data_IF_944660278019
#
_entry.id   IF_944660278019
#
_cell.length_a   1.000
_cell.length_b   1.000
_cell.length_c   1.000
_cell.angle_alpha   90.00
_cell.angle_beta   90.00
_cell.angle_gamma   90.00
#
_symmetry.space_group_name_H-M   'P 1'
#
loop_
_entity.id
_entity.type
_entity.pdbx_description
1 polymer ?
#
# COMPACT_ATOMS: atom_id res chain seq x y z
N UNK A 1 1.78 -3.41 -12.52
CA UNK A 1 0.92 -4.38 -12.21
C UNK A 1 -0.24 -3.38 -11.13
N UNK A 2 -1.40 -4.00 -11.21
CA UNK A 2 -2.20 -3.74 -10.29
C UNK A 2 -1.99 -4.34 -8.86
N UNK A 3 -1.86 -3.36 -7.52
CA UNK A 3 -2.03 -4.67 -6.23
C UNK A 3 -3.64 -4.45 -5.75
N UNK A 4 -3.84 -5.14 -5.26
CA UNK A 4 -5.22 -5.22 -4.42
C UNK A 4 -5.05 -5.17 -2.86
N UNK A 5 -5.73 -4.67 -2.07
CA UNK A 5 -5.81 -5.18 -0.61
C UNK A 5 -6.40 -6.33 -0.28
N UNK A 6 -5.87 -7.18 0.58
CA UNK A 6 -5.81 -8.49 0.97
C UNK A 6 -7.17 -8.78 1.74
N UNK A 7 -7.30 -7.74 2.98
CA UNK A 7 -8.29 -7.44 3.65
C UNK A 7 -8.87 -6.23 4.02
N UNK A 8 -9.91 -6.26 4.57
CA UNK A 8 -10.66 -5.30 5.02
C UNK A 8 -9.90 -4.11 5.60
N UNK A 9 -9.61 -2.79 5.49
CA UNK A 9 -8.77 -2.70 6.89
C UNK A 9 -9.65 -0.36 6.55
N UNK A 10 -10.39 -0.18 7.88
CA UNK A 10 -10.70 1.09 8.32
C UNK A 10 -9.61 1.86 8.86
N UNK A 11 -8.88 3.01 7.90
CA UNK A 11 -8.68 3.86 8.17
C UNK A 11 -8.50 5.21 9.13
N UNK A 12 -8.34 5.65 10.04
CA UNK A 12 -9.31 6.52 10.37
C UNK A 12 -8.27 7.82 10.38
N UNK A 13 -9.40 9.10 9.91
CA UNK A 13 -8.33 10.12 9.52
C UNK A 13 -7.91 10.58 10.40
N UNK A 14 -6.37 11.23 10.04
CA UNK A 14 -4.80 11.14 10.82
C UNK A 14 -4.53 10.11 11.29
N UNK A 15 -5.05 8.87 10.77
CA UNK A 15 -4.16 7.83 11.22
C UNK A 15 -2.99 6.63 9.95
N UNK A 16 -2.30 6.22 10.50
CA UNK A 16 -1.59 5.20 9.64
C UNK A 16 -2.22 3.50 9.30
N UNK A 17 -1.97 2.95 8.70
CA UNK A 17 -2.08 1.22 8.45
C UNK A 17 -0.92 0.94 7.47
N UNK A 18 -0.77 -0.47 7.79
CA UNK A 18 -0.03 -1.58 6.79
C UNK A 18 -1.28 -2.01 5.96
N UNK A 19 -1.59 -1.72 4.70
CA UNK A 19 -2.41 -3.04 3.83
C UNK A 19 -1.87 -4.19 3.66
N UNK A 20 -2.36 -5.17 3.59
CA UNK A 20 -1.60 -6.49 3.10
C UNK A 20 -1.69 -6.39 1.79
N UNK A 21 -1.12 -6.67 0.93
CA UNK A 21 -1.00 -6.98 -0.75
C UNK A 21 -1.24 -8.18 -0.78
N UNK A 22 -1.21 -9.07 -0.10
CA UNK A 22 -1.62 -10.30 -0.31
C UNK A 22 -0.77 -11.40 -1.30
N UNK A 23 0.45 -10.72 -2.10
CA UNK A 23 0.96 -11.74 -2.27
C UNK A 23 2.77 -11.50 -1.55
N UNK A 24 3.80 -12.07 -1.90
CA UNK A 24 5.37 -12.11 -1.93
C UNK A 24 5.68 -12.27 -3.03
N UNK A 25 6.71 -11.57 -3.36
CA UNK A 25 7.82 -12.24 -4.76
C UNK A 25 8.48 -11.95 -4.93
N UNK A 26 9.11 -13.39 -5.54
CA UNK A 26 10.95 -13.40 -5.41
C UNK A 26 11.46 -12.93 -6.90
N UNK A 27 12.37 -11.63 -7.19
CA UNK A 27 12.35 -10.94 -7.81
C UNK A 27 14.02 -11.74 -8.17
N UNK A 28 14.41 -11.78 -9.56
CA UNK A 28 15.55 -12.08 -9.70
C UNK A 28 16.64 -11.30 -9.52
N UNK A 29 18.02 -11.51 -9.20
CA UNK A 29 19.20 -10.79 -9.08
C UNK A 29 19.25 -9.54 -9.37
N UNK A 30 19.82 -8.32 -8.77
CA UNK A 30 19.68 -7.06 -9.62
C UNK A 30 18.60 -6.57 -10.32
N UNK A 31 17.55 -6.82 -9.84
CA UNK A 31 15.98 -6.03 -10.09
C UNK A 31 15.58 -5.58 -8.61
N UNK A 32 14.58 -4.73 -8.89
CA UNK A 32 13.83 -4.47 -7.43
C UNK A 32 12.39 -3.93 -7.68
N UNK A 33 11.34 -4.04 -7.01
CA UNK A 33 10.17 -3.91 -7.04
C UNK A 33 9.78 -1.98 -6.61
N UNK A 34 9.09 -1.56 -7.65
CA UNK A 34 8.57 -0.31 -6.95
C UNK A 34 6.83 -0.32 -7.04
N UNK A 35 6.86 0.02 -5.73
CA UNK A 35 5.14 0.19 -5.38
C UNK A 35 4.40 1.51 -5.06
N UNK A 36 4.07 1.85 -5.73
CA UNK A 36 2.96 2.97 -5.86
C UNK A 36 1.98 3.70 -5.66
N UNK A 37 1.36 4.21 -5.23
CA UNK A 37 -0.52 4.64 -5.16
C UNK A 37 -0.66 4.61 -6.78
N UNK A 38 -2.07 4.49 -7.11
CA UNK A 38 -2.37 4.76 -8.51
C UNK A 38 -2.88 5.81 -8.38
N UNK A 39 -2.90 6.78 -9.53
CA UNK A 39 -3.72 8.64 -9.57
C UNK A 39 -4.82 8.53 -8.78
N UNK A 40 -5.71 7.49 -8.96
CA UNK A 40 -7.26 7.33 -8.19
C UNK A 40 -7.27 7.09 -6.31
N UNK A 41 -5.84 6.92 -5.83
CA UNK A 41 -5.85 6.26 -4.85
C UNK A 41 -6.32 7.61 -3.92
N UNK A 42 -5.64 8.39 -3.97
CA UNK A 42 -6.20 9.63 -3.02
C UNK A 42 -7.51 9.80 -3.14
N UNK A 43 -7.91 10.22 -4.41
CA UNK A 43 -9.12 10.42 -5.15
C UNK A 43 -10.19 9.85 -4.30
N UNK A 44 -10.23 8.27 -4.32
CA UNK A 44 -10.70 7.58 -3.53
C UNK A 44 -11.09 7.43 -2.75
N UNK A 45 -10.20 7.29 -1.80
CA UNK A 45 -9.78 7.17 -0.18
C UNK A 45 -9.81 8.34 0.32
N UNK A 46 -8.76 8.79 -0.40
CA UNK A 46 -8.15 10.12 0.73
C UNK A 46 -7.14 9.87 1.48
N UNK A 47 -6.16 8.43 1.16
CA UNK A 47 -4.82 8.17 1.91
C UNK A 47 -3.77 8.63 0.61
N UNK A 48 -2.60 8.96 1.29
CA UNK A 48 -1.49 8.73 0.75
C UNK A 48 -0.60 7.67 0.76
N UNK A 49 0.09 6.77 0.37
CA UNK A 49 1.78 5.92 0.42
C UNK A 49 2.62 6.85 1.59
N UNK A 50 3.12 6.26 2.16
CA UNK A 50 3.48 7.07 3.81
C UNK A 50 5.10 7.26 2.85
N UNK A 51 5.36 6.30 2.37
CA UNK A 51 6.98 6.31 1.85
C UNK A 51 7.02 6.74 0.44
N UNK A 52 5.96 7.38 -0.09
CA UNK A 52 5.72 7.30 -1.88
C UNK A 52 6.03 6.87 -2.55
N UNK A 53 7.04 5.82 -2.60
CA UNK A 53 7.36 4.96 -3.81
C UNK A 53 7.75 3.94 -2.86
N UNK A 54 7.41 2.67 -2.24
CA UNK A 54 8.18 1.53 -1.44
C UNK A 54 9.00 0.95 -2.73
N UNK A 55 10.41 0.76 -2.51
CA UNK A 55 11.67 0.23 -3.31
C UNK A 55 11.28 -1.19 -2.77
N UNK A 56 11.13 -2.60 -3.02
CA UNK A 56 11.23 -3.71 -2.80
C UNK A 56 12.60 -4.47 -3.44
N UNK A 57 13.19 -4.98 -2.86
CA UNK A 57 14.50 -5.65 -3.42
C UNK A 57 14.23 -7.42 -3.52
N UNK A 58 15.14 -7.95 -3.99
CA UNK A 58 15.61 -9.42 -4.36
C UNK A 58 16.01 -10.31 -3.28
N UNK A 59 16.32 -9.52 -2.19
CA UNK A 59 16.43 -10.11 -0.59
C UNK A 59 14.82 -10.34 0.07
N UNK A 60 14.68 -9.69 -0.48
CA UNK A 60 12.99 -9.48 0.15
C UNK A 60 12.22 -10.81 -0.05
N UNK A 61 12.39 -12.18 0.84
CA UNK A 61 11.98 -13.47 0.11
C UNK A 61 11.72 -13.90 1.43
N UNK A 62 10.79 -14.07 1.29
CA UNK A 62 9.83 -15.32 2.51
C UNK A 62 8.48 -15.49 2.86
N UNK A 63 7.71 -15.98 3.45
CA UNK A 63 6.52 -16.04 3.45
C UNK A 63 5.80 -15.39 4.68
N UNK A 64 7.08 -14.26 5.62
CA UNK A 64 6.68 -13.28 6.20
C UNK A 64 6.85 -12.17 5.71
N UNK A 65 7.50 -12.25 4.10
CA UNK A 65 7.89 -11.14 3.53
C UNK A 65 6.45 -10.89 2.49
N UNK A 66 5.68 -11.04 3.11
CA UNK A 66 4.41 -10.67 1.88
C UNK A 66 4.56 -8.59 1.63
N UNK A 67 4.01 -8.15 0.72
CA UNK A 67 4.16 -6.56 0.59
C UNK A 67 2.97 -6.30 0.85
N UNK A 68 3.18 -4.82 1.62
CA UNK A 68 2.67 -4.32 1.94
C UNK A 68 2.60 -2.32 1.63
N UNK A 69 1.44 -2.07 1.82
CA UNK A 69 1.42 -0.54 1.34
C UNK A 69 0.87 0.16 2.48
N UNK A 70 2.00 1.14 3.34
CA UNK A 70 1.72 1.90 4.39
C UNK A 70 0.81 3.03 3.84
N UNK A 71 0.05 3.08 4.66
CA UNK A 71 -1.01 4.41 4.24
C UNK A 71 -1.24 5.17 4.87
N UNK A 72 -1.45 6.39 4.96
CA UNK A 72 -2.09 7.65 5.90
C UNK A 72 -3.11 8.14 5.30
N UNK A 73 -4.47 8.01 6.42
CA UNK A 73 -5.62 8.73 5.81
C UNK A 73 -5.60 10.50 6.05
N UNK A 74 -5.63 11.51 5.01
CA UNK A 74 -5.57 12.33 4.95
C UNK A 74 -6.91 13.26 5.25
N UNK A 75 -8.00 12.51 3.92
CA UNK A 75 -9.00 12.89 3.95
C UNK A 75 -10.08 11.71 3.82
N UNK A 76 -10.66 11.41 5.05
CA UNK A 76 -11.74 9.96 5.10
C UNK A 76 -12.73 10.54 4.10
N UNK A 77 -13.50 9.38 3.60
CA UNK A 77 -14.38 9.29 2.72
C UNK A 77 -15.84 8.59 3.55
N UNK A 78 -15.61 7.48 4.41
CA UNK A 78 -16.65 7.18 5.27
C UNK A 78 -16.67 7.62 6.99
N UNK A 79 -17.59 7.49 7.47
CA UNK A 79 -17.72 7.49 8.70
C UNK A 79 -18.31 6.53 9.15
N UNK A 80 -17.86 5.59 10.15
CA UNK A 80 -18.31 4.81 11.33
C UNK A 80 -18.52 4.94 12.79
N UNK A 81 -19.33 4.09 13.05
CA UNK A 81 -19.82 4.44 14.66
C UNK A 81 -18.73 3.53 15.81
N UNK A 82 -17.69 4.15 16.31
CA UNK A 82 -17.44 3.57 17.47
C UNK A 82 -17.25 4.02 18.91
N UNK A 83 -17.84 3.15 19.73
CA UNK A 83 -18.57 3.42 21.02
C UNK A 83 -19.81 4.37 21.49
N UNK A 84 -20.34 4.84 20.50
CA UNK A 84 -21.05 5.55 20.38
C UNK A 84 -21.12 7.11 19.41
N UNK A 85 -19.93 7.30 19.01
CA UNK A 85 -18.94 8.11 18.60
C UNK A 85 -18.82 8.48 17.45
N UNK A 86 -19.25 9.13 16.56
CA UNK A 86 -18.78 9.38 15.23
C UNK A 86 -17.50 9.45 15.04
N UNK A 87 -16.82 8.52 13.80
CA UNK A 87 -15.38 8.46 13.63
C UNK A 87 -14.85 8.35 12.27
N UNK A 88 -14.89 9.47 11.79
CA UNK A 88 -14.00 9.61 10.32
C UNK A 88 -12.90 9.21 9.79
N UNK A 89 -13.17 8.47 8.96
CA UNK A 89 -11.78 7.31 8.16
C UNK A 89 -12.17 6.97 7.01
N UNK A 90 -11.61 6.17 6.08
CA UNK A 90 -12.12 5.00 5.38
C UNK A 90 -11.69 4.06 4.98
N UNK A 91 -12.85 3.33 3.93
CA UNK A 91 -12.79 1.48 4.08
C UNK A 91 -11.99 1.50 2.70
N UNK A 92 -10.85 0.63 2.89
CA UNK A 92 -10.07 -0.11 1.97
C UNK A 92 -11.03 -1.89 2.31
N UNK A 93 -12.09 -1.87 1.25
CA UNK A 93 -11.84 -3.05 1.25
C UNK A 93 -11.35 -4.25 0.78
N UNK A 94 -11.44 -5.48 1.10
CA UNK A 94 -10.44 -6.74 0.52
C UNK A 94 -10.90 -6.40 -1.00
N UNK A 95 -10.02 -6.31 -1.90
CA UNK A 95 -9.89 -6.53 -3.37
C UNK A 95 -10.07 -5.15 -4.36
N UNK A 96 -10.12 -3.95 -3.20
CA UNK A 96 -9.80 -2.61 -3.81
C UNK A 96 -8.45 -2.99 -4.24
N UNK A 97 -8.49 -2.01 -5.40
CA UNK A 97 -7.12 -1.75 -6.02
C UNK A 97 -6.21 -0.65 -5.77
N UNK A 98 -5.91 -0.34 -4.31
CA UNK A 98 -5.00 0.39 -3.70
C UNK A 98 -4.03 1.22 -4.88
N UNK A 99 -3.09 0.25 -5.72
CA UNK A 99 -1.48 0.32 -5.74
C UNK A 99 -1.28 -0.11 -7.15
N UNK A 100 -0.09 0.33 -7.29
CA UNK A 100 0.50 -0.73 -8.31
C UNK A 100 1.88 -0.80 -8.46
N UNK A 101 2.40 -1.60 -9.23
CA UNK A 101 3.92 -1.53 -9.21
C UNK A 101 4.78 -1.69 -10.44
N UNK A 102 5.95 -1.56 -10.36
CA UNK A 102 6.75 -1.57 -11.96
C UNK A 102 7.96 -2.41 -11.43
N UNK A 103 8.65 -3.54 -12.28
CA UNK A 103 9.78 -4.12 -11.91
C UNK A 103 11.03 -3.41 -12.36
N UNK A 104 12.13 -2.84 -11.57
CA UNK A 104 12.82 -2.21 -12.50
C UNK A 104 14.86 -3.04 -12.38
N UNK A 105 15.69 -2.92 -13.26
CA UNK A 105 16.61 -2.89 -12.99
C UNK A 105 17.04 -1.96 -11.77
N UNK A 106 17.93 -2.25 -10.76
CA UNK A 106 18.81 -1.71 -9.49
C UNK A 106 19.67 -0.76 -10.42
N UNK A 107 19.87 0.18 -9.43
CA UNK A 107 20.64 1.34 -10.42
C UNK A 107 22.33 0.48 -10.49
N UNK A 108 23.02 0.91 -11.83
CA UNK A 108 24.70 -0.07 -11.64
C UNK A 108 25.17 0.83 -11.18
N UNK A 109 26.04 0.15 -10.35
CA UNK A 109 27.60 0.83 -9.60
C UNK A 109 27.98 2.00 -10.53
N UNK A 110 28.03 2.92 -9.79
CA UNK A 110 28.95 4.31 -10.56
C UNK A 110 30.36 4.12 -10.19
N UNK A 111 31.33 3.91 -11.09
CA UNK A 111 32.51 4.28 -10.98
C UNK A 111 33.10 5.64 -10.78
#
# INVERSE_FOLDING_TARGET
>A
IDVYANKDVFVKCGERAMVPLGFALELPEGWEGHLAPRSSTFKTWGIIQTNSVGVVDDTYIGDNDQWHMPVYCLQGKDIESENGEEVKGTWIRKGDKIGQFRIMEVMPEIE
#
